data_IF_927402699579
#
_entry.id   IF_927402699579
#
_cell.length_a   1.000
_cell.length_b   1.000
_cell.length_c   1.000
_cell.angle_alpha   90.00
_cell.angle_beta   90.00
_cell.angle_gamma   90.00
#
_symmetry.space_group_name_H-M   'P 1'
#
loop_
_entity.id
_entity.type
_entity.pdbx_description
1 polymer ?
#
# COMPACT_ATOMS: atom_id res chain seq x y z
N UNK A 1 4.17 -19.13 5.06
CA UNK A 1 4.52 -19.18 2.99
C UNK A 1 3.58 -19.85 2.70
N UNK A 2 3.46 -21.14 2.72
CA UNK A 2 3.05 -22.73 2.07
C UNK A 2 1.52 -22.24 1.68
N UNK A 3 0.94 -21.67 2.99
CA UNK A 3 -0.67 -21.09 2.68
C UNK A 3 -1.08 -20.01 1.45
N UNK A 4 0.12 -19.34 1.48
CA UNK A 4 0.26 -18.13 0.11
C UNK A 4 0.32 -18.50 -0.87
N UNK A 5 1.45 -19.61 -0.53
CA UNK A 5 1.55 -20.21 -1.52
C UNK A 5 0.70 -21.23 -2.49
N UNK A 6 -0.35 -22.17 -2.13
CA UNK A 6 -1.11 -22.48 -2.50
C UNK A 6 -2.39 -21.87 -2.66
N UNK A 7 -3.03 -20.40 -1.98
CA UNK A 7 -3.47 -19.87 -2.72
C UNK A 7 -3.49 -18.64 -3.81
N UNK A 8 -1.80 -18.62 -4.23
CA UNK A 8 -1.37 -17.78 -5.38
C UNK A 8 -1.51 -18.97 -6.70
N UNK A 9 -1.41 -20.44 -6.37
CA UNK A 9 -1.70 -21.35 -7.58
C UNK A 9 -3.57 -21.26 -8.14
N UNK A 10 -4.11 -21.31 -6.95
CA UNK A 10 -5.88 -21.05 -7.13
C UNK A 10 -5.86 -20.12 -8.64
N UNK A 11 -5.21 -19.12 -8.18
CA UNK A 11 -4.99 -18.27 -9.76
C UNK A 11 -3.98 -17.66 -10.18
N UNK A 12 -2.55 -18.58 -10.47
CA UNK A 12 -1.54 -18.29 -10.84
C UNK A 12 -1.38 -16.95 -11.81
N UNK A 13 -2.47 -17.06 -12.91
CA UNK A 13 -2.55 -15.61 -13.69
C UNK A 13 -2.77 -14.24 -13.07
N UNK A 14 -3.56 -14.28 -11.96
CA UNK A 14 -4.09 -12.92 -11.02
C UNK A 14 -3.86 -12.70 -10.22
N UNK A 15 -3.32 -13.76 -9.20
CA UNK A 15 -2.35 -13.24 -8.04
C UNK A 15 -0.96 -13.29 -7.36
N UNK A 16 -0.98 -14.60 -8.17
CA UNK A 16 1.25 -14.82 -8.69
C UNK A 16 1.67 -13.29 -9.07
N UNK A 17 2.26 -12.53 -8.06
CA UNK A 17 3.19 -11.07 -8.50
C UNK A 17 3.97 -11.30 -9.81
N UNK A 18 4.19 -10.67 -10.43
CA UNK A 18 4.12 -10.10 -12.01
C UNK A 18 5.68 -11.56 -12.41
N UNK A 19 5.59 -12.44 -13.33
CA UNK A 19 6.49 -13.44 -14.04
C UNK A 19 7.44 -12.20 -14.99
N UNK A 20 8.62 -12.03 -14.56
CA UNK A 20 9.70 -11.71 -15.00
C UNK A 20 9.95 -12.76 -16.42
N UNK A 21 11.00 -12.50 -17.64
CA UNK A 21 11.50 -13.31 -17.98
C UNK A 21 12.26 -14.06 -17.65
N UNK A 22 12.60 -14.44 -16.42
CA UNK A 22 13.48 -14.94 -16.08
C UNK A 22 12.99 -16.44 -15.83
N UNK A 23 13.67 -17.51 -15.51
CA UNK A 23 13.76 -19.04 -15.24
C UNK A 23 12.56 -18.78 -14.01
N UNK A 24 11.36 -19.99 -14.08
CA UNK A 24 10.78 -20.60 -12.93
C UNK A 24 11.42 -20.30 -11.54
N UNK A 25 12.82 -21.16 -11.58
CA UNK A 25 13.60 -21.27 -10.32
C UNK A 25 13.68 -19.40 -9.68
N UNK A 26 14.23 -18.58 -10.76
CA UNK A 26 14.44 -17.36 -10.34
C UNK A 26 13.07 -16.45 -9.53
N UNK A 27 12.20 -16.86 -10.60
CA UNK A 27 10.79 -16.30 -10.22
C UNK A 27 10.38 -17.07 -8.75
N UNK A 28 10.57 -17.95 -8.38
CA UNK A 28 10.09 -18.78 -7.05
C UNK A 28 10.98 -18.19 -5.87
N UNK A 29 12.10 -17.90 -6.63
CA UNK A 29 13.28 -17.59 -5.26
C UNK A 29 12.92 -15.91 -5.33
N UNK A 30 13.09 -15.24 -5.88
CA UNK A 30 12.48 -13.63 -5.81
C UNK A 30 11.43 -13.62 -4.81
N UNK A 31 10.13 -14.33 -5.36
CA UNK A 31 9.62 -13.85 -4.93
C UNK A 31 9.41 -14.47 -3.22
N UNK A 32 9.32 -15.84 -2.83
CA UNK A 32 10.33 -16.34 -1.34
C UNK A 32 11.41 -15.02 -0.58
N UNK A 33 12.46 -14.65 -1.37
CA UNK A 33 13.47 -13.96 -1.04
C UNK A 33 12.28 -12.37 -0.56
N UNK A 34 11.49 -11.46 -0.92
CA UNK A 34 10.74 -10.63 -1.09
C UNK A 34 9.91 -10.57 -0.03
N UNK A 35 9.12 -12.10 0.35
CA UNK A 35 8.89 -12.10 1.79
C UNK A 35 8.69 -12.06 2.74
N UNK A 36 10.79 -13.17 2.85
CA UNK A 36 11.48 -12.89 4.11
C UNK A 36 12.14 -11.71 4.17
N UNK A 37 12.32 -10.50 3.01
CA UNK A 37 12.85 -9.37 3.52
C UNK A 37 11.54 -8.72 3.74
N UNK A 38 10.51 -9.04 3.95
CA UNK A 38 9.09 -8.25 4.78
C UNK A 38 8.80 -8.16 6.01
N UNK A 39 9.24 -9.68 6.16
CA UNK A 39 9.62 -10.37 7.64
C UNK A 39 9.77 -10.16 8.64
N UNK A 40 11.36 -9.60 8.02
CA UNK A 40 12.12 -9.56 8.95
C UNK A 40 12.88 -8.09 9.01
N UNK A 41 12.42 -6.91 7.93
CA UNK A 41 12.31 -5.92 8.66
C UNK A 41 11.02 -5.06 7.92
N UNK A 42 10.21 -5.44 9.06
CA UNK A 42 8.77 -5.00 9.64
C UNK A 42 8.54 -3.40 9.47
N UNK A 43 7.27 -3.06 8.97
CA UNK A 43 7.09 -1.30 9.05
C UNK A 43 7.61 -0.82 10.33
N UNK A 44 7.38 -1.17 11.75
CA UNK A 44 7.32 -0.65 12.79
C UNK A 44 9.14 -0.10 12.94
N UNK A 45 9.71 -1.05 12.35
CA UNK A 45 11.11 -0.32 12.63
C UNK A 45 11.86 0.74 11.50
N UNK A 46 10.52 0.35 10.69
CA UNK A 46 10.66 2.10 9.58
C UNK A 46 10.84 3.29 10.25
N UNK A 47 11.77 4.47 9.71
CA UNK A 47 11.80 5.47 9.96
C UNK A 47 11.83 6.51 8.83
N UNK A 48 10.81 7.37 9.41
CA UNK A 48 10.13 8.75 7.60
C UNK A 48 11.91 9.21 7.00
N UNK A 49 12.11 8.69 6.12
CA UNK A 49 13.10 9.43 5.23
C UNK A 49 12.60 10.95 4.42
N UNK A 50 12.93 11.65 4.08
CA UNK A 50 12.37 12.41 2.85
C UNK A 50 13.20 11.74 1.75
N UNK A 51 11.61 12.27 0.76
CA UNK A 51 12.23 11.41 -0.36
C UNK A 51 13.34 12.29 -1.20
N UNK A 52 14.10 11.38 -1.46
CA UNK A 52 15.24 11.76 -2.58
C UNK A 52 15.25 12.05 -4.01
N UNK A 53 13.77 11.94 -4.41
CA UNK A 53 14.09 12.08 -5.79
C UNK A 53 13.76 14.03 -6.03
N UNK A 54 13.76 14.09 -6.89
CA UNK A 54 13.27 15.65 -7.45
C UNK A 54 12.47 16.11 -7.79
N UNK A 55 11.87 16.89 -7.28
CA UNK A 55 10.20 17.71 -7.32
C UNK A 55 9.81 18.33 -8.37
N UNK A 56 8.79 18.13 -9.20
CA UNK A 56 8.77 18.56 -10.22
C UNK A 56 8.84 20.10 -10.32
N UNK A 57 9.86 21.29 -10.50
CA UNK A 57 9.39 23.09 -10.73
C UNK A 57 8.19 23.14 -10.83
N UNK A 58 7.15 22.73 -12.00
CA UNK A 58 5.95 23.17 -12.36
C UNK A 58 5.32 23.39 -11.24
N UNK A 59 5.11 22.16 -10.49
CA UNK A 59 4.26 21.75 -9.19
C UNK A 59 4.55 23.42 -7.92
N UNK A 60 6.00 23.56 -7.68
CA UNK A 60 6.10 24.31 -6.85
C UNK A 60 6.04 25.44 -7.44
N UNK A 61 6.10 26.18 -8.68
CA UNK A 61 5.55 27.32 -9.24
C UNK A 61 4.23 27.17 -9.14
N UNK A 62 3.26 26.55 -9.70
CA UNK A 62 1.98 26.90 -9.07
C UNK A 62 1.23 26.67 -8.14
N UNK A 63 2.15 25.86 -7.24
CA UNK A 63 1.88 26.72 -5.96
C UNK A 63 2.12 27.75 -5.41
N UNK A 64 3.11 28.36 -5.72
CA UNK A 64 3.55 29.51 -5.32
C UNK A 64 2.67 30.80 -5.56
N UNK A 65 2.15 30.71 -6.52
CA UNK A 65 1.63 31.55 -7.36
C UNK A 65 -0.29 31.18 -7.02
N UNK A 66 -0.35 30.20 -6.23
CA UNK A 66 -1.72 30.25 -6.34
C UNK A 66 -1.65 30.78 -4.68
N UNK A 67 -0.92 30.39 -3.94
CA UNK A 67 -0.93 31.01 -2.53
C UNK A 67 -0.32 32.42 -1.94
N UNK A 68 0.50 33.21 -3.16
CA UNK A 68 1.31 34.46 -3.26
C UNK A 68 2.30 34.48 -2.27
N UNK A 69 3.65 33.00 -2.29
CA UNK A 69 4.63 32.46 -1.51
C UNK A 69 5.96 33.27 -2.13
N UNK A 70 6.58 33.19 -1.37
CA UNK A 70 8.09 33.71 -1.33
C UNK A 70 8.96 32.40 -1.76
N UNK A 71 9.83 32.30 -2.17
CA UNK A 71 11.40 31.51 -2.43
C UNK A 71 11.48 30.60 -1.61
N UNK A 72 11.52 30.99 -0.44
CA UNK A 72 12.10 30.43 0.83
C UNK A 72 10.79 29.22 1.25
N UNK A 73 9.68 30.17 1.34
CA UNK A 73 8.05 29.58 1.86
C UNK A 73 8.27 28.10 1.10
N UNK A 74 8.09 28.25 -0.22
CA UNK A 74 8.08 27.47 -0.98
C UNK A 74 9.10 25.95 -1.31
N UNK A 75 10.40 26.65 -0.73
CA UNK A 75 10.99 25.17 -0.50
C UNK A 75 10.75 24.98 0.63
N UNK A 76 10.40 25.49 1.70
CA UNK A 76 9.80 24.97 3.43
C UNK A 76 8.54 24.07 2.99
N UNK A 77 7.60 24.44 1.98
CA UNK A 77 6.71 23.54 2.06
C UNK A 77 6.59 22.09 0.97
N UNK A 78 7.55 22.42 0.01
CA UNK A 78 8.54 21.06 -0.71
C UNK A 78 8.80 20.11 -0.03
N UNK A 79 9.68 20.50 1.34
CA UNK A 79 10.62 20.16 1.80
C UNK A 79 9.89 18.95 2.81
N UNK A 80 8.74 19.81 4.19
CA UNK A 80 7.49 19.43 4.01
C UNK A 80 6.60 17.88 3.65
N UNK A 81 5.73 18.46 3.01
CA UNK A 81 5.16 17.71 1.61
C UNK A 81 6.09 16.55 1.10
N UNK A 82 7.50 16.11 0.96
CA UNK A 82 8.27 15.13 1.01
C UNK A 82 8.00 14.13 2.52
N UNK A 83 8.30 15.07 3.13
CA UNK A 83 8.37 14.08 4.79
C UNK A 83 6.56 14.02 4.98
N UNK A 84 5.29 14.54 4.59
CA UNK A 84 4.14 14.11 4.76
C UNK A 84 4.13 12.67 3.86
N UNK A 85 5.10 12.42 2.47
CA UNK A 85 4.36 11.77 1.77
C UNK A 85 5.20 10.09 2.31
N UNK A 86 6.28 10.54 2.43
CA UNK A 86 7.04 9.62 3.17
C UNK A 86 6.04 9.06 4.40
N UNK A 87 5.69 9.90 5.36
CA UNK A 87 4.87 9.99 6.75
C UNK A 87 3.44 8.70 6.23
N UNK A 88 2.92 8.98 5.08
CA UNK A 88 1.71 8.07 4.31
C UNK A 88 1.86 6.88 4.24
N UNK A 89 3.23 7.03 3.53
CA UNK A 89 3.55 5.08 3.50
C UNK A 89 3.68 4.56 4.52
N UNK A 90 4.61 4.75 5.25
CA UNK A 90 5.22 4.33 6.46
C UNK A 90 3.45 3.87 7.40
N UNK A 91 2.73 5.37 6.88
CA UNK A 91 1.29 4.59 7.98
C UNK A 91 0.55 3.63 7.13
N UNK A 92 0.46 3.38 5.75
CA UNK A 92 -0.07 2.17 5.36
C UNK A 92 0.48 1.09 5.31
N UNK A 93 1.67 0.90 5.55
CA UNK A 93 2.69 -0.37 6.10
C UNK A 93 2.48 -0.76 7.45
N UNK A 94 2.09 0.18 8.18
CA UNK A 94 1.93 0.24 9.90
C UNK A 94 0.64 -0.10 9.92
N UNK A 95 -0.31 0.02 9.85
CA UNK A 95 -1.31 -0.23 9.36
C UNK A 95 -2.07 -1.99 9.55
N UNK A 96 -1.02 -2.77 7.91
CA UNK A 96 -0.95 -3.64 7.96
C UNK A 96 -0.18 -5.08 8.91
N UNK A 97 0.84 -4.31 9.27
CA UNK A 97 1.09 -4.52 10.48
C UNK A 97 0.70 -5.04 12.04
N UNK A 98 0.12 -3.57 12.10
CA UNK A 98 -0.99 -3.73 13.21
C UNK A 98 -2.42 -4.85 13.29
N UNK A 99 -2.70 -4.88 11.53
CA UNK A 99 -4.10 -5.78 11.60
C UNK A 99 -3.48 -7.64 11.61
N UNK A 100 -2.23 -7.56 11.22
CA UNK A 100 -1.39 -9.18 10.86
C UNK A 100 -1.48 -9.27 12.36
N UNK A 101 -0.92 -8.46 13.60
CA UNK A 101 -0.33 -9.20 14.58
C UNK A 101 -1.82 -9.32 15.44
N UNK A 102 -3.25 -8.89 14.92
CA UNK A 102 -4.43 -8.57 15.80
C UNK A 102 -5.18 -9.89 15.02
N UNK A 103 -4.87 -10.55 13.71
CA UNK A 103 -5.85 -11.77 12.78
C UNK A 103 -5.09 -12.81 12.98
N UNK A 104 -4.29 -13.40 13.06
CA UNK A 104 -3.49 -14.76 13.02
C UNK A 104 -4.13 -15.79 13.65
N UNK A 105 -4.32 -15.57 14.84
CA UNK A 105 -5.44 -16.54 15.55
C UNK A 105 -6.64 -17.08 14.93
N UNK A 106 -7.23 -16.02 14.04
CA UNK A 106 -8.63 -15.60 13.39
C UNK A 106 -8.39 -16.69 11.63
N UNK A 107 -7.10 -17.53 11.37
CA UNK A 107 -6.95 -17.63 10.33
C UNK A 107 -6.81 -17.02 9.33
N UNK A 108 -6.45 -15.85 9.42
CA UNK A 108 -5.98 -14.84 8.59
C UNK A 108 -4.43 -15.05 8.39
N UNK A 109 -4.24 -14.86 6.74
CA UNK A 109 -2.82 -14.75 6.81
C UNK A 109 -2.01 -13.34 5.90
N UNK A 110 -1.04 -12.77 6.67
CA UNK A 110 -0.72 -11.64 5.72
C UNK A 110 -0.02 -11.93 4.96
N UNK A 111 0.06 -11.19 3.80
CA UNK A 111 0.62 -11.52 2.15
C UNK A 111 1.88 -10.44 2.13
N UNK A 112 2.46 -10.24 3.54
CA UNK A 112 3.56 -8.77 3.33
C UNK A 112 4.72 -9.38 1.72
N UNK A 113 4.98 -8.46 1.80
CA UNK A 113 6.03 -8.08 0.37
C UNK A 113 5.31 -8.21 -1.28
N UNK A 114 3.76 -7.81 -1.05
CA UNK A 114 3.39 -8.26 -2.08
C UNK A 114 3.67 -9.77 -2.67
N UNK A 115 3.12 -10.37 -1.68
CA UNK A 115 2.95 -12.27 -2.04
C UNK A 115 2.13 -12.58 -2.88
N UNK A 116 0.80 -11.93 -2.75
CA UNK A 116 -0.11 -11.66 -3.84
C UNK A 116 -0.30 -10.62 -4.33
N UNK A 117 -0.85 -10.62 -5.45
CA UNK A 117 -0.71 -9.25 -6.50
C UNK A 117 -2.32 -8.83 -5.62
N UNK A 118 -1.95 -7.24 -5.23
CA UNK A 118 -3.07 -6.87 -4.92
C UNK A 118 -3.68 -7.15 -3.67
N UNK A 119 -3.40 -8.26 -2.73
CA UNK A 119 -3.82 -9.02 -1.99
C UNK A 119 -3.09 -8.80 -0.94
N UNK A 120 -3.45 -8.18 0.47
CA UNK A 120 -2.89 -7.56 1.91
C UNK A 120 -2.97 -8.82 3.02
N UNK A 121 -4.16 -9.80 3.18
CA UNK A 121 -4.44 -10.84 3.86
C UNK A 121 -5.26 -11.68 2.77
N UNK A 122 -5.51 -12.90 3.66
CA UNK A 122 -5.89 -14.17 2.88
C UNK A 122 -6.81 -15.17 4.23
N UNK A 123 -7.86 -15.74 3.75
CA UNK A 123 -7.69 -17.36 4.11
C UNK A 123 -6.91 -18.01 3.98
N UNK A 124 -6.43 -18.86 4.54
CA UNK A 124 -5.55 -19.83 4.30
C UNK A 124 -5.94 -21.09 3.22
N UNK A 125 -7.10 -20.91 2.94
CA UNK A 125 -8.09 -21.90 1.58
C UNK A 125 -8.02 -20.91 0.32
N UNK A 126 -7.85 -19.79 0.52
CA UNK A 126 -8.22 -18.49 -0.58
C UNK A 126 -9.78 -18.22 -0.91
N UNK A 127 -10.66 -18.47 0.21
CA UNK A 127 -11.97 -18.70 0.18
C UNK A 127 -12.27 -16.83 0.25
N UNK A 128 -11.46 -16.14 1.27
CA UNK A 128 -11.80 -14.68 1.10
C UNK A 128 -9.89 -13.79 0.82
N UNK A 129 -9.89 -13.00 0.45
CA UNK A 129 -9.10 -12.25 -0.10
C UNK A 129 -9.26 -10.44 0.30
N UNK A 130 -7.95 -10.11 0.95
CA UNK A 130 -8.78 -8.73 1.46
C UNK A 130 -7.57 -7.84 0.59
N UNK A 131 -8.04 -6.20 0.25
CA UNK A 131 -6.81 -5.47 0.27
C UNK A 131 -7.29 -4.48 1.33
N UNK A 132 -6.17 -4.04 2.03
CA UNK A 132 -6.50 -2.88 2.69
C UNK A 132 -6.34 -1.42 2.56
N UNK A 133 -6.82 -0.19 3.08
CA UNK A 133 -6.14 0.75 2.60
C UNK A 133 -6.52 1.76 3.63
N UNK A 134 -5.49 2.52 3.57
CA UNK A 134 -5.10 3.87 4.87
C UNK A 134 -6.87 4.80 4.98
N UNK A 135 -6.94 5.39 3.38
CA UNK A 135 -8.05 5.88 3.27
C UNK A 135 -8.99 5.85 2.12
N UNK A 136 -10.16 5.85 2.31
CA UNK A 136 -11.17 5.85 1.16
C UNK A 136 -11.39 6.69 -0.04
N UNK A 137 -9.98 7.10 -0.73
CA UNK A 137 -10.02 7.46 -2.01
C UNK A 137 -11.05 6.83 -3.02
N UNK A 138 -11.52 8.48 -3.71
CA UNK A 138 -11.95 7.63 -5.14
C UNK A 138 -10.58 7.15 -5.96
N UNK A 139 -11.26 5.93 -6.12
CA UNK A 139 -10.21 4.80 -6.69
C UNK A 139 -9.22 5.59 -8.31
N UNK A 140 -8.49 5.89 -7.94
CA UNK A 140 -7.11 5.86 -9.67
C UNK A 140 -7.48 4.35 -9.92
N UNK A 141 -7.97 4.54 -11.59
CA UNK A 141 -7.64 4.12 -12.39
C UNK A 141 -7.67 2.15 -12.56
N UNK A 142 -6.38 2.97 -12.48
CA UNK A 142 -5.36 1.62 -12.17
C UNK A 142 -5.27 0.37 -10.94
N UNK A 143 -6.20 0.95 -10.18
CA UNK A 143 -6.18 0.41 -9.00
C UNK A 143 -7.51 -0.77 -9.02
N UNK A 144 -8.45 -0.05 -9.84
CA UNK A 144 -9.92 -0.92 -10.16
C UNK A 144 -9.68 -1.48 -10.77
N UNK A 145 -9.14 -1.44 -11.85
CA UNK A 145 -8.58 -2.31 -13.01
C UNK A 145 -8.36 -3.94 -12.86
N UNK A 146 -7.66 -4.15 -11.18
CA UNK A 146 -7.10 -5.56 -11.35
C UNK A 146 -8.17 -5.98 -10.11
N UNK A 147 -9.07 -5.36 -10.10
CA UNK A 147 -10.48 -5.78 -8.88
C UNK A 147 -11.73 -5.90 -10.24
N UNK A 148 -11.81 -5.26 -11.27
CA UNK A 148 -12.57 -5.78 -11.86
C UNK A 148 -12.35 -7.29 -12.76
N UNK A 149 -13.43 -8.23 -12.34
CA UNK A 149 -13.05 -9.56 -12.61
C UNK A 149 -12.25 -10.50 -11.45
N UNK A 150 -11.99 -9.99 -10.25
CA UNK A 150 -11.51 -10.78 -9.03
C UNK A 150 -12.19 -10.26 -7.67
N UNK A 151 -12.39 -11.44 -7.02
CA UNK A 151 -13.24 -11.35 -6.16
C UNK A 151 -12.46 -10.93 -4.74
N UNK A 152 -11.62 -10.56 -4.95
CA UNK A 152 -10.66 -9.01 -3.74
C UNK A 152 -11.61 -8.13 -3.01
N UNK A 153 -11.55 -8.44 -1.73
CA UNK A 153 -12.39 -7.19 -1.04
C UNK A 153 -11.42 -6.29 -0.12
N UNK A 154 -12.09 -4.85 -0.15
CA UNK A 154 -11.69 -3.76 -0.05
C UNK A 154 -12.23 -3.37 1.33
N UNK A 155 -11.19 -3.45 2.14
CA UNK A 155 -11.44 -2.59 3.12
C UNK A 155 -10.56 -1.55 3.80
N UNK A 156 -11.11 -0.06 4.26
CA UNK A 156 -10.66 0.95 4.72
C UNK A 156 -10.33 1.72 5.73
N UNK A 157 -9.67 2.18 6.33
CA UNK A 157 -9.67 2.69 7.95
C UNK A 157 -10.46 3.64 8.13
N UNK A 158 -9.94 5.00 7.05
CA UNK A 158 -10.47 5.91 7.03
C UNK A 158 -11.17 6.65 6.27
N UNK A 159 -12.55 6.94 6.31
CA UNK A 159 -13.32 7.67 5.17
C UNK A 159 -13.68 9.35 5.61
N UNK A 160 -13.89 9.94 4.76
CA UNK A 160 -14.24 11.41 4.62
C UNK A 160 -15.37 11.69 4.47
N UNK A 161 -16.03 12.21 6.23
CA UNK A 161 -17.31 12.96 6.26
C UNK A 161 -17.54 14.16 5.96
N UNK A 162 -18.70 14.65 5.73
CA UNK A 162 -18.72 16.10 5.31
C UNK A 162 -19.70 16.86 6.64
N UNK A 163 -19.33 17.82 7.35
CA UNK A 163 -20.36 18.54 7.85
C UNK A 163 -20.41 19.98 7.72
N UNK A 164 -21.30 20.58 7.61
CA UNK A 164 -21.47 22.31 6.74
C UNK A 164 -20.58 22.52 5.54
N UNK A 165 -20.02 21.26 4.95
CA UNK A 165 -19.51 21.65 3.71
C UNK A 165 -17.99 21.12 4.10
N UNK A 166 -17.60 21.30 5.30
CA UNK A 166 -16.27 20.77 5.60
C UNK A 166 -16.29 19.63 5.69
N UNK A 167 -14.70 19.05 5.59
CA UNK A 167 -14.80 17.38 5.30
C UNK A 167 -13.90 17.44 6.85
N UNK A 168 -14.10 15.94 7.29
CA UNK A 168 -13.67 15.26 8.56
C UNK A 168 -13.30 14.20 8.60
N UNK A 169 -12.34 13.46 9.53
CA UNK A 169 -12.42 12.19 9.41
C UNK A 169 -13.37 11.61 10.04
N UNK A 170 -13.58 9.89 9.30
CA UNK A 170 -14.78 8.94 10.40
C UNK A 170 -13.78 7.75 9.83
N UNK A 171 -13.58 7.31 10.99
CA UNK A 171 -13.05 5.67 11.39
C UNK A 171 -13.79 4.31 10.96
N UNK A 172 -13.87 3.25 10.69
CA UNK A 172 -14.37 1.83 10.66
C UNK A 172 -13.70 1.18 11.42
#
# INVERSE_FOLDING_TARGET
MDDIFQVAMLDRKNLFPNQNKNSEEKCLRNWINRYIQSIINLPSSHIGEAKRTCSDPALAMIVKIACDLDDDEIEEMGNAHNLFMSAENIQGELLEEYIAENVEDYGWVWCSGNALRAVDFCKRDGSVLLQVKNKNNTENSSSSAIRNGTKIEKWFRLKTKKNNGRPYPSYE
#
